data_IF_672313843731
#
_entry.id   IF_672313843731
#
_cell.length_a   1.000
_cell.length_b   1.000
_cell.length_c   1.000
_cell.angle_alpha   90.00
_cell.angle_beta   90.00
_cell.angle_gamma   90.00
#
_symmetry.space_group_name_H-M   'P 1'
#
loop_
_entity.id
_entity.type
_entity.pdbx_description
1 polymer ?
#
# COMPACT_ATOMS: atom_id res chain seq x y z
N UNK A 1 11.89 59.86 -25.20
CA UNK A 1 10.87 59.44 -25.59
C UNK A 1 11.47 57.97 -24.80
N UNK A 2 9.80 57.20 -23.82
CA UNK A 2 10.41 56.48 -22.45
C UNK A 2 10.50 55.02 -23.01
N UNK A 3 10.91 54.14 -21.86
CA UNK A 3 10.43 52.59 -22.21
C UNK A 3 11.32 51.44 -22.46
N UNK A 4 11.92 50.67 -22.14
CA UNK A 4 12.14 50.04 -20.86
C UNK A 4 11.64 49.05 -21.77
N UNK A 5 12.48 47.51 -21.08
CA UNK A 5 11.73 46.32 -21.44
C UNK A 5 11.62 45.51 -20.57
N UNK A 6 10.93 44.87 -20.20
CA UNK A 6 10.36 44.48 -18.98
C UNK A 6 10.63 43.12 -19.08
N UNK A 7 11.65 42.44 -18.17
CA UNK A 7 11.76 41.43 -17.25
C UNK A 7 11.07 40.21 -17.58
N UNK A 8 11.86 38.77 -18.51
CA UNK A 8 11.46 37.75 -18.38
C UNK A 8 11.31 36.64 -16.76
N UNK A 9 9.76 36.69 -16.41
CA UNK A 9 9.62 36.23 -15.41
C UNK A 9 9.62 34.61 -15.30
N UNK A 10 9.69 33.82 -14.51
CA UNK A 10 10.35 32.50 -14.50
C UNK A 10 8.82 31.91 -14.20
N UNK A 11 7.86 31.02 -14.58
CA UNK A 11 7.07 30.54 -14.40
C UNK A 11 7.17 29.06 -14.11
N UNK A 12 6.81 29.37 -12.30
CA UNK A 12 6.61 27.96 -11.80
C UNK A 12 5.22 27.44 -11.93
N UNK A 13 5.48 26.30 -12.62
CA UNK A 13 4.57 25.16 -13.08
C UNK A 13 3.69 25.01 -11.49
N UNK A 14 2.32 25.23 -11.58
CA UNK A 14 2.05 24.85 -9.93
C UNK A 14 1.35 23.71 -10.61
N UNK A 15 1.62 22.77 -10.04
CA UNK A 15 0.66 21.42 -10.62
C UNK A 15 -0.56 21.38 -9.44
N UNK A 16 -1.86 22.19 -10.62
CA UNK A 16 -3.43 22.20 -10.39
C UNK A 16 -3.56 21.08 -10.82
N UNK A 17 -4.14 19.95 -9.56
CA UNK A 17 -4.83 18.83 -10.28
C UNK A 17 -6.22 19.29 -10.42
N UNK A 18 -6.59 19.37 -11.59
CA UNK A 18 -8.04 19.71 -12.06
C UNK A 18 -8.97 19.25 -10.97
N UNK A 19 -10.51 20.10 -10.46
CA UNK A 19 -11.45 20.06 -9.49
C UNK A 19 -12.35 18.43 -10.16
N UNK A 20 -12.05 18.08 -10.97
CA UNK A 20 -12.85 16.83 -11.68
C UNK A 20 -11.89 16.09 -11.55
N UNK A 21 -10.56 15.77 -11.29
CA UNK A 21 -9.75 14.78 -11.00
C UNK A 21 -9.91 14.39 -9.74
N UNK A 22 -9.74 15.18 -8.97
CA UNK A 22 -10.29 15.25 -7.22
C UNK A 22 -11.42 14.91 -6.98
N UNK A 23 -12.89 14.99 -7.51
CA UNK A 23 -13.86 14.54 -7.39
C UNK A 23 -14.09 13.29 -7.83
N UNK A 24 -13.29 12.58 -8.95
CA UNK A 24 -13.46 11.28 -9.36
C UNK A 24 -12.40 10.37 -8.55
N UNK A 25 -11.35 10.74 -7.81
CA UNK A 25 -10.40 10.62 -6.57
C UNK A 25 -11.29 10.20 -5.15
N UNK A 26 -11.94 11.67 -5.04
CA UNK A 26 -12.67 11.36 -3.44
C UNK A 26 -13.91 9.93 -4.10
N UNK A 27 -14.19 9.63 -4.92
CA UNK A 27 -15.30 8.78 -5.59
C UNK A 27 -14.91 7.32 -5.31
N UNK A 28 -13.62 7.48 -5.95
CA UNK A 28 -12.58 5.59 -6.23
C UNK A 28 -12.26 5.60 -4.40
N UNK A 29 -12.08 6.57 -3.77
CA UNK A 29 -11.78 6.39 -2.56
C UNK A 29 -12.87 5.98 -1.69
N UNK A 30 -14.06 6.39 -1.47
CA UNK A 30 -15.09 5.89 -1.38
C UNK A 30 -15.88 4.61 -1.69
N UNK A 31 -15.88 4.34 -2.96
CA UNK A 31 -16.19 2.88 -3.42
C UNK A 31 -15.10 1.96 -3.10
N UNK A 32 -14.35 1.68 -2.74
CA UNK A 32 -12.80 1.31 -2.15
C UNK A 32 -13.36 1.12 -0.73
N UNK A 33 -13.59 2.22 0.22
CA UNK A 33 -13.98 2.05 1.89
C UNK A 33 -15.33 1.72 1.53
N UNK A 34 -16.18 1.33 0.87
CA UNK A 34 -17.52 1.07 1.24
C UNK A 34 -17.45 -0.70 0.98
N UNK A 35 -16.73 -1.02 -0.40
CA UNK A 35 -16.10 -2.88 -0.72
C UNK A 35 -15.07 -3.18 0.57
N UNK A 36 -13.85 -2.63 0.83
CA UNK A 36 -13.26 -3.27 2.10
C UNK A 36 -13.96 -3.37 3.24
N UNK A 37 -14.95 -2.51 3.52
CA UNK A 37 -16.09 -2.76 4.89
C UNK A 37 -16.24 -4.05 4.72
N UNK A 38 -16.37 -4.82 3.87
CA UNK A 38 -16.76 -6.05 3.52
C UNK A 38 -15.86 -6.54 4.18
N UNK A 39 -14.60 -6.75 4.69
CA UNK A 39 -13.42 -7.43 5.33
C UNK A 39 -14.23 -7.26 7.08
N UNK A 40 -13.57 -8.72 7.23
CA UNK A 40 -14.48 -8.19 8.76
C UNK A 40 -12.90 -7.41 9.23
N UNK A 41 -13.37 -6.31 10.86
CA UNK A 41 -12.42 -5.39 10.99
C UNK A 41 -11.03 -6.76 11.62
N UNK A 42 -10.04 -5.81 12.12
CA UNK A 42 -8.85 -6.65 12.30
C UNK A 42 -8.93 -7.54 13.57
N UNK A 43 -8.60 -8.64 13.53
CA UNK A 43 -8.32 -9.68 14.90
C UNK A 43 -7.00 -9.71 15.40
N UNK A 44 -7.08 -8.40 16.23
CA UNK A 44 -5.55 -8.34 16.81
C UNK A 44 -4.74 -9.83 17.44
N UNK A 45 -5.99 -10.44 18.06
CA UNK A 45 -5.38 -12.10 18.41
C UNK A 45 -4.71 -12.52 17.01
N UNK A 46 -4.98 -13.05 16.09
CA UNK A 46 -3.99 -13.26 14.86
C UNK A 46 -3.08 -12.64 14.48
N UNK A 47 -2.55 -11.30 14.62
CA UNK A 47 -1.55 -11.04 13.68
C UNK A 47 -0.59 -10.00 15.10
N UNK A 48 -0.72 -10.10 16.15
CA UNK A 48 0.02 -9.86 17.27
C UNK A 48 1.07 -10.30 17.99
N UNK A 49 1.26 -11.50 17.31
CA UNK A 49 2.04 -12.85 17.54
C UNK A 49 2.95 -12.21 16.99
N UNK A 50 2.64 -12.20 15.37
CA UNK A 50 3.82 -12.29 14.38
C UNK A 50 4.62 -11.76 15.00
N UNK A 51 6.49 -12.15 14.50
CA UNK A 51 7.68 -10.93 14.72
C UNK A 51 8.71 -10.57 14.10
N UNK A 52 8.41 -11.73 12.76
CA UNK A 52 8.89 -11.07 11.59
C UNK A 52 8.26 -10.70 10.45
N UNK A 53 8.43 -9.91 9.16
CA UNK A 53 7.58 -9.24 8.04
C UNK A 53 7.65 -11.26 7.63
N UNK A 54 8.50 -11.97 7.42
CA UNK A 54 8.52 -12.64 6.68
C UNK A 54 7.36 -14.18 7.60
N UNK A 55 6.71 -13.78 8.51
CA UNK A 55 5.79 -14.41 8.93
C UNK A 55 4.54 -13.89 9.06
N UNK A 56 4.60 -12.72 8.28
CA UNK A 56 3.62 -12.33 7.49
C UNK A 56 3.04 -12.42 6.66
N UNK A 57 1.48 -12.74 6.55
CA UNK A 57 0.85 -13.69 5.30
C UNK A 57 0.50 -12.65 4.47
N UNK A 58 -0.52 -11.75 4.20
CA UNK A 58 -1.30 -10.71 3.78
C UNK A 58 -1.82 -10.27 4.60
N UNK A 59 -2.48 -8.47 3.59
CA UNK A 59 -1.43 -8.23 2.70
C UNK A 59 -0.06 -7.22 3.02
N UNK A 60 1.04 -6.93 2.29
CA UNK A 60 2.34 -6.05 2.41
C UNK A 60 2.82 -5.28 1.92
N UNK A 61 2.71 -4.42 2.31
CA UNK A 61 3.36 -3.18 1.55
C UNK A 61 4.77 -2.63 1.81
N UNK A 62 5.04 -2.42 0.85
CA UNK A 62 6.84 -1.92 0.69
C UNK A 62 6.76 -0.61 -0.01
N UNK A 63 6.48 0.68 1.08
CA UNK A 63 6.75 2.48 0.70
C UNK A 63 8.13 2.70 -0.51
N UNK A 64 8.16 2.64 -1.09
CA UNK A 64 9.55 3.23 -2.19
C UNK A 64 9.12 5.12 -2.16
N UNK A 65 10.19 5.65 -3.15
CA UNK A 65 10.15 6.66 -3.00
C UNK A 65 9.15 7.32 -3.62
N UNK A 66 8.97 6.34 -5.14
CA UNK A 66 7.43 7.12 -5.88
C UNK A 66 6.89 5.85 -6.24
N UNK A 67 6.73 5.03 -5.71
CA UNK A 67 6.03 3.92 -5.83
C UNK A 67 5.65 2.80 -4.63
N UNK A 68 4.83 2.23 -4.28
CA UNK A 68 4.22 1.45 -3.72
C UNK A 68 4.33 0.01 -4.21
N UNK A 69 4.84 -1.02 -3.36
CA UNK A 69 5.09 -2.57 -4.11
C UNK A 69 4.40 -3.08 -3.03
N UNK A 70 3.09 -4.05 -3.23
CA UNK A 70 1.86 -4.76 -2.33
C UNK A 70 2.36 -6.08 -2.88
N UNK A 71 2.76 -6.67 -1.91
CA UNK A 71 3.21 -8.42 -1.87
C UNK A 71 1.75 -8.66 -1.15
N UNK A 72 1.24 -10.22 -2.42
CA UNK A 72 0.35 -10.83 -1.91
C UNK A 72 0.31 -12.24 -2.13
N UNK A 73 -0.28 -13.34 -1.05
CA UNK A 73 0.02 -14.71 -1.40
C UNK A 73 -1.39 -15.19 -1.79
N UNK A 74 -1.34 -15.57 -2.60
CA UNK A 74 -2.78 -16.24 -3.37
C UNK A 74 -2.95 -17.45 -2.75
N UNK A 75 -4.66 -17.73 -2.71
CA UNK A 75 -5.17 -18.92 -2.37
C UNK A 75 -4.37 -20.09 -3.65
N UNK A 76 -4.43 -21.44 -3.30
CA UNK A 76 -4.43 -22.25 -3.65
C UNK A 76 -5.36 -22.91 -4.94
N UNK A 77 -5.35 -22.57 -6.46
CA UNK A 77 -6.47 -22.33 -6.94
C UNK A 77 -7.02 -24.13 -7.13
N UNK A 78 -5.85 -24.81 -6.73
CA UNK A 78 -6.17 -26.25 -6.87
C UNK A 78 -6.63 -26.83 -5.51
N UNK A 79 -7.98 -27.25 -5.38
CA UNK A 79 -8.65 -27.32 -4.12
C UNK A 79 -8.34 -29.03 -3.82
N UNK A 80 -7.56 -29.38 -4.29
CA UNK A 80 -6.92 -31.03 -3.89
C UNK A 80 -5.76 -31.00 -2.56
N UNK A 81 -5.82 -31.48 -1.38
CA UNK A 81 -4.99 -31.37 -1.01
C UNK A 81 -3.47 -31.86 -1.12
N UNK A 82 -3.65 -32.89 -2.62
CA UNK A 82 -2.79 -34.12 -2.81
C UNK A 82 -1.63 -33.30 -3.43
N UNK A 83 -0.18 -32.84 -2.87
CA UNK A 83 1.05 -32.40 -3.30
C UNK A 83 0.83 -30.77 -3.09
N UNK A 84 0.31 -30.62 -1.80
CA UNK A 84 0.47 -29.00 -1.37
C UNK A 84 1.70 -28.73 -0.61
N UNK A 85 2.65 -27.85 -1.36
CA UNK A 85 3.89 -27.62 -0.21
C UNK A 85 5.52 -28.43 -1.28
N UNK A 86 4.48 -29.56 -2.47
CA UNK A 86 5.77 -29.74 -3.07
C UNK A 86 6.36 -29.50 -3.92
N UNK A 87 7.59 -29.88 -4.58
CA UNK A 87 8.12 -28.88 -5.79
C UNK A 87 7.44 -28.87 -6.98
N UNK A 88 6.30 -29.67 -7.07
CA UNK A 88 5.17 -29.27 -8.08
C UNK A 88 4.45 -28.01 -7.73
N UNK A 89 4.01 -27.94 -6.01
CA UNK A 89 2.82 -26.38 -5.98
C UNK A 89 3.37 -25.76 -4.99
N UNK A 90 4.63 -24.84 -5.37
CA UNK A 90 5.48 -24.19 -4.15
C UNK A 90 4.26 -22.95 -3.79
N UNK A 91 4.64 -22.44 -2.79
CA UNK A 91 4.03 -21.66 -1.97
C UNK A 91 3.90 -20.24 -2.83
N UNK A 92 5.80 -19.60 -2.81
CA UNK A 92 6.41 -19.08 -3.73
C UNK A 92 5.69 -18.87 -5.02
N UNK A 93 4.94 -19.92 -5.56
CA UNK A 93 4.46 -19.74 -7.20
C UNK A 93 3.24 -18.82 -7.11
N UNK A 94 2.88 -18.55 -6.19
CA UNK A 94 1.51 -17.64 -5.47
C UNK A 94 1.37 -16.60 -4.94
N UNK A 95 2.47 -16.20 -5.20
CA UNK A 95 3.47 -14.97 -4.44
C UNK A 95 2.87 -13.86 -5.56
N UNK A 96 1.89 -12.82 -5.63
CA UNK A 96 1.86 -11.62 -6.68
C UNK A 96 2.42 -10.92 -6.21
N UNK A 97 3.10 -10.17 -6.68
CA UNK A 97 4.13 -8.94 -6.73
C UNK A 97 3.59 -7.26 -7.46
N UNK A 98 2.74 -6.46 -6.97
CA UNK A 98 2.06 -5.49 -7.70
C UNK A 98 3.13 -4.09 -7.19
N UNK A 99 3.59 -3.10 -8.48
CA UNK A 99 3.82 -1.97 -8.20
C UNK A 99 3.54 -1.14 -9.12
N UNK A 100 2.85 -0.35 -7.79
CA UNK A 100 1.87 0.38 -8.03
C UNK A 100 2.11 2.09 -8.02
N UNK A 101 1.43 3.36 -8.88
CA UNK A 101 1.72 4.71 -7.91
C UNK A 101 1.36 4.86 -6.69
N UNK A 102 1.51 5.61 -6.21
CA UNK A 102 0.61 5.57 -4.89
C UNK A 102 -0.60 5.78 -4.92
N UNK A 103 -0.67 6.69 -6.07
CA UNK A 103 -2.44 7.33 -6.12
C UNK A 103 -3.38 6.06 -6.46
N UNK A 104 -2.47 4.86 -6.45
CA UNK A 104 -3.52 3.75 -6.97
C UNK A 104 -4.15 2.94 -5.94
N UNK A 105 -3.41 3.29 -4.04
CA UNK A 105 -3.04 2.50 -3.57
C UNK A 105 -4.52 1.52 -2.86
N UNK A 106 -5.31 2.14 -2.66
CA UNK A 106 -6.97 2.14 -2.80
C UNK A 106 -7.73 0.87 -3.73
N UNK A 107 -7.44 1.17 -4.94
CA UNK A 107 -7.72 0.61 -6.10
C UNK A 107 -7.30 -0.88 -5.68
N UNK A 108 -5.74 -0.46 -5.97
CA UNK A 108 -5.32 -2.06 -5.95
C UNK A 108 -5.62 -2.97 -4.57
N UNK A 109 -5.85 -2.65 -3.92
CA UNK A 109 -6.08 -3.03 -2.29
C UNK A 109 -7.66 -4.07 -2.84
N UNK A 110 -8.41 -2.85 -3.03
CA UNK A 110 -9.71 -3.14 -3.17
C UNK A 110 -10.16 -4.23 -4.20
N UNK A 111 -9.00 -4.87 -5.16
CA UNK A 111 -8.77 -5.59 -5.83
C UNK A 111 -8.36 -7.07 -5.70
N UNK A 112 -7.92 -7.23 -4.33
CA UNK A 112 -7.44 -8.40 -4.08
C UNK A 112 -8.80 -8.93 -3.27
N UNK A 113 -8.55 -10.32 -3.18
CA UNK A 113 -9.65 -11.61 -3.36
C UNK A 113 -10.18 -10.99 -1.86
N UNK A 114 -10.87 -11.43 -1.20
CA UNK A 114 -11.08 -11.51 0.87
C UNK A 114 -10.67 -12.64 1.24
N UNK A 115 -10.76 -13.50 0.68
CA UNK A 115 -9.58 -14.49 1.22
C UNK A 115 -8.54 -14.46 1.36
N UNK A 116 -7.72 -13.57 0.86
CA UNK A 116 -6.34 -13.16 1.15
C UNK A 116 -6.26 -12.17 2.19
N UNK A 117 -7.29 -12.11 3.29
CA UNK A 117 -7.09 -11.00 4.34
C UNK A 117 -7.25 -11.97 5.69
N UNK A 118 -6.06 -12.91 6.29
CA UNK A 118 -6.23 -14.04 6.84
C UNK A 118 -6.37 -13.20 8.38
N UNK A 119 -5.90 -11.78 8.25
CA UNK A 119 -5.88 -11.23 9.96
C UNK A 119 -7.37 -9.77 9.70
N UNK A 120 -8.13 -9.96 9.15
CA UNK A 120 -9.15 -9.16 8.89
C UNK A 120 -8.50 -7.85 8.01
N UNK A 121 -9.41 -6.57 8.08
CA UNK A 121 -8.46 -5.67 7.29
C UNK A 121 -7.62 -4.70 7.90
N UNK A 122 -6.28 -5.17 7.84
CA UNK A 122 -4.78 -5.06 8.39
C UNK A 122 -3.86 -5.35 7.25
N UNK A 123 -3.53 -4.43 7.34
CA UNK A 123 -1.79 -4.89 6.02
C UNK A 123 -1.16 -4.64 6.88
N UNK A 124 0.33 -5.11 6.94
CA UNK A 124 1.65 -4.52 7.15
C UNK A 124 2.25 -3.88 6.10
N UNK A 125 2.96 -2.14 6.32
CA UNK A 125 3.55 -2.01 6.02
C UNK A 125 4.67 -1.11 6.33
N UNK A 126 5.91 -1.33 5.48
CA UNK A 126 6.99 -1.00 5.71
C UNK A 126 7.75 -0.25 4.87
N UNK A 127 9.05 0.65 5.38
CA UNK A 127 9.54 1.55 4.62
C UNK A 127 10.46 0.23 3.65
N UNK A 128 11.22 0.90 2.49
CA UNK A 128 12.24 0.28 1.40
C UNK A 128 13.75 0.42 2.48
N UNK A 129 14.22 -0.56 2.85
CA UNK A 129 15.21 -0.71 3.28
C UNK A 129 16.48 0.00 3.10
N UNK A 130 16.65 -0.36 1.36
CA UNK A 130 18.23 -0.05 0.94
C UNK A 130 17.94 1.74 0.44
N UNK A 131 17.01 2.05 0.86
CA UNK A 131 16.81 4.07 0.23
C UNK A 131 18.40 4.57 0.98
N UNK A 132 18.65 5.40 -0.09
CA UNK A 132 19.56 6.38 -0.04
C UNK A 132 19.28 7.65 1.02
N UNK A 133 20.01 7.49 2.14
CA UNK A 133 20.30 8.90 2.99
C UNK A 133 19.16 9.64 2.51
N UNK A 134 19.74 10.20 1.59
CA UNK A 134 19.33 12.03 0.78
C UNK A 134 17.56 11.56 0.84
N UNK A 135 17.00 10.29 0.59
CA UNK A 135 15.50 10.06 -0.14
C UNK A 135 14.25 9.85 1.10
N UNK A 136 15.78 9.56 2.51
CA UNK A 136 14.75 9.28 3.83
C UNK A 136 13.62 10.29 4.05
N UNK A 137 13.90 11.26 4.11
CA UNK A 137 12.74 12.63 4.19
C UNK A 137 11.34 12.13 3.50
N UNK A 138 12.02 12.09 2.25
CA UNK A 138 10.73 11.62 1.22
C UNK A 138 9.78 10.21 1.36
N UNK A 139 10.50 9.55 1.52
CA UNK A 139 10.19 8.04 2.15
C UNK A 139 9.53 8.23 3.47
N UNK A 140 9.89 8.80 4.14
CA UNK A 140 8.93 9.27 5.38
C UNK A 140 7.47 10.15 5.16
N UNK A 141 7.50 10.60 4.19
CA UNK A 141 6.26 11.67 3.64
C UNK A 141 5.62 10.58 2.86
N UNK A 142 5.98 9.60 2.66
CA UNK A 142 5.17 8.82 1.28
C UNK A 142 4.69 7.91 2.07
N UNK A 143 5.43 6.96 3.31
CA UNK A 143 4.53 6.43 4.13
C UNK A 143 3.77 6.84 5.15
N UNK A 144 3.30 8.21 5.83
CA UNK A 144 2.30 8.78 6.30
C UNK A 144 1.21 9.15 5.31
N UNK A 145 1.63 9.18 3.65
CA UNK A 145 0.45 9.89 2.69
C UNK A 145 -0.38 8.24 2.72
N UNK A 146 0.64 7.10 2.72
CA UNK A 146 -0.44 5.47 2.19
C UNK A 146 -0.77 5.43 3.81
N UNK A 147 -0.26 5.73 4.74
CA UNK A 147 -1.06 5.53 5.65
C UNK A 147 -2.15 5.93 6.17
N UNK A 148 -2.23 7.27 5.56
CA UNK A 148 -3.50 8.16 5.52
C UNK A 148 -4.44 7.73 4.95
N UNK A 149 -3.79 7.18 3.72
CA UNK A 149 -5.14 6.60 2.56
C UNK A 149 -5.65 5.54 2.71
N UNK A 150 -4.58 4.24 3.73
CA UNK A 150 -5.02 3.10 4.55
C UNK A 150 -6.29 3.56 5.96
N UNK A 151 -6.27 4.88 6.45
CA UNK A 151 -6.73 4.85 7.53
C UNK A 151 -8.28 5.48 6.14
N UNK A 152 -8.03 6.29 5.52
CA UNK A 152 -9.48 6.66 4.74
C UNK A 152 -10.29 5.90 4.11
N UNK A 153 -9.49 5.03 3.65
CA UNK A 153 -10.19 3.39 3.31
C UNK A 153 -10.41 2.41 4.39
N UNK A 154 -10.41 2.85 5.61
CA UNK A 154 -11.07 2.14 7.15
C UNK A 154 -9.86 0.58 7.10
N UNK A 155 -8.73 0.84 6.51
CA UNK A 155 -7.92 -0.29 6.75
C UNK A 155 -6.95 0.14 7.66
N UNK A 156 -6.70 -0.76 8.33
CA UNK A 156 -5.42 -0.81 10.08
C UNK A 156 -4.18 -1.01 9.28
N UNK A 157 -2.95 -0.13 9.58
CA UNK A 157 -1.86 0.12 9.27
C UNK A 157 -1.05 -0.89 10.26
N UNK A 158 -0.54 -1.58 10.62
CA UNK A 158 0.45 -1.70 11.05
C UNK A 158 1.81 -2.04 10.66
N UNK A 159 2.23 -0.85 11.07
CA UNK A 159 4.16 -0.26 10.51
C UNK A 159 4.73 -1.21 11.12
N UNK A 160 6.08 -1.78 10.36
CA UNK A 160 6.93 -2.52 10.26
C UNK A 160 8.35 -2.24 10.28
N UNK A 161 9.57 -2.04 10.64
CA UNK A 161 10.45 -1.80 10.53
C UNK A 161 11.82 -2.88 10.75
N UNK A 162 12.95 -2.62 9.91
CA UNK A 162 14.16 -3.75 10.31
C UNK A 162 13.32 -5.09 10.80
N UNK A 163 12.59 -5.83 9.99
CA UNK A 163 11.94 -7.00 10.42
C UNK A 163 11.37 -7.27 11.70
N UNK A 164 10.47 -6.03 11.95
CA UNK A 164 9.66 -6.04 13.70
C UNK A 164 8.93 -4.99 13.33
N UNK A 165 7.85 -5.40 14.42
CA UNK A 165 6.53 -4.17 14.51
C UNK A 165 6.75 -3.51 15.23
N UNK A 166 6.24 -1.89 15.09
CA UNK A 166 6.84 -0.87 15.45
C UNK A 166 5.51 -0.33 15.97
N UNK A 167 4.21 -0.81 15.71
CA UNK A 167 3.02 0.10 15.97
C UNK A 167 2.30 -0.13 15.32
N UNK A 168 0.85 -0.16 15.60
CA UNK A 168 -0.64 -0.03 14.79
C UNK A 168 -0.40 1.64 14.86
N UNK A 169 -1.21 1.55 13.63
CA UNK A 169 -1.90 3.40 13.16
C UNK A 169 -3.03 3.06 12.29
#
# INVERSE_FOLDING_TARGET
MFLGLVLTGCRHASTDIPPQANLERAHLLEVARQDLAQIPPPSKNLYMNIRTIEDWENPLLTVQQNMITITVLMADANPSPLGKGTMLRPVAARKEVLNIAPMHLAEALNSIPHSAWPYGRVVAIEEAHEAPKSVRPELRRNIEAAMQTLSDIGIVADEWNDNRPVGIR
#
